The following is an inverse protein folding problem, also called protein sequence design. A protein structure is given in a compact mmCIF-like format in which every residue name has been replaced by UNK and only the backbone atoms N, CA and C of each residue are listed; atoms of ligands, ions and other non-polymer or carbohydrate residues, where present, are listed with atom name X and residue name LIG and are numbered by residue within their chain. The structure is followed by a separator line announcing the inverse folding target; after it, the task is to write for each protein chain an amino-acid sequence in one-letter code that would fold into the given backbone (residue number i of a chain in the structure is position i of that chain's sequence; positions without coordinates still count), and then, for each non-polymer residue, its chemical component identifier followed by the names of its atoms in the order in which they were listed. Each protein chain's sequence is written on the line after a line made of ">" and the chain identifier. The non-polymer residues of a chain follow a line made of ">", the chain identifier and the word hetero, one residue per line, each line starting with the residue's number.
data_IF_300694398581
#
_entry.id   IF_300694398581
#
_cell.length_a   1.000
_cell.length_b   1.000
_cell.length_c   1.000
_cell.angle_alpha   90.00
_cell.angle_beta   90.00
_cell.angle_gamma   90.00
#
_symmetry.space_group_name_H-M   'P 1'
#
loop_
_entity.id
_entity.type
_entity.pdbx_description
1 polymer ?
#
# COMPACT_ATOMS: atom_id res chain seq x y z
N UNK A 1 -6.24 -9.00 -8.69
CA UNK A 1 -5.96 -9.22 -9.87
C UNK A 1 -4.59 -9.31 -9.43
N UNK A 2 -3.18 -9.87 -10.53
CA UNK A 2 -2.16 -9.97 -10.54
C UNK A 2 -1.45 -8.32 -11.16
N UNK A 3 -1.01 -8.18 -10.44
CA UNK A 3 -0.10 -6.81 -10.63
C UNK A 3 1.28 -6.86 -11.58
N UNK A 4 1.85 -7.52 -10.83
CA UNK A 4 3.44 -8.14 -11.51
C UNK A 4 2.74 -9.54 -11.89
N UNK A 5 3.53 -9.94 -13.31
CA UNK A 5 3.72 -11.50 -13.61
C UNK A 5 4.55 -11.74 -13.67
N UNK A 6 5.71 -11.18 -13.52
CA UNK A 6 7.49 -11.84 -13.36
C UNK A 6 7.28 -12.27 -12.00
N UNK A 7 6.93 -11.20 -10.98
CA UNK A 7 7.46 -11.79 -9.21
C UNK A 7 5.90 -12.51 -8.43
N UNK A 8 4.46 -12.83 -9.64
CA UNK A 8 3.73 -13.27 -8.79
C UNK A 8 2.63 -12.25 -7.75
N UNK A 9 3.01 -11.05 -8.09
CA UNK A 9 2.17 -9.92 -7.13
C UNK A 9 0.59 -9.59 -7.56
N UNK A 10 0.28 -9.56 -5.96
CA UNK A 10 -1.21 -9.43 -6.57
C UNK A 10 -1.31 -7.84 -6.16
N UNK A 11 -2.78 -7.15 -6.58
CA UNK A 11 -2.93 -5.81 -6.10
C UNK A 11 -3.30 -6.36 -4.37
N UNK A 12 -4.13 -7.59 -3.94
CA UNK A 12 -3.76 -7.52 -2.59
C UNK A 12 -3.04 -7.66 -1.72
N UNK A 13 -1.48 -7.99 -2.01
CA UNK A 13 -0.64 -8.44 -1.45
C UNK A 13 0.01 -6.74 -1.17
N UNK A 14 -0.27 -6.07 -2.50
CA UNK A 14 0.38 -4.50 -2.26
C UNK A 14 -0.17 -4.02 -1.22
N UNK A 15 -1.64 -4.32 -0.76
CA UNK A 15 -2.27 -3.43 -0.21
C UNK A 15 -2.14 -3.97 1.36
N UNK A 16 -2.01 -5.27 1.53
CA UNK A 16 -1.37 -5.84 2.87
C UNK A 16 -0.02 -5.22 3.06
N UNK A 17 0.64 -5.04 2.39
CA UNK A 17 2.04 -4.56 2.88
C UNK A 17 2.24 -3.21 2.81
N UNK A 18 1.15 -2.30 2.86
CA UNK A 18 0.46 -0.96 2.82
C UNK A 18 0.32 -1.02 4.64
N UNK A 19 -0.88 -2.14 4.58
CA UNK A 19 -1.46 -2.16 6.50
C UNK A 19 -0.57 -2.59 7.03
N UNK A 20 0.81 -3.44 6.78
CA UNK A 20 1.47 -4.14 7.61
C UNK A 20 2.43 -2.97 8.30
N UNK A 21 2.37 -1.63 7.24
CA UNK A 21 3.10 -0.50 7.57
C UNK A 21 4.14 -0.07 6.53
N UNK A 22 4.31 -0.68 5.24
CA UNK A 22 4.60 0.22 4.15
C UNK A 22 3.63 1.74 3.91
N UNK A 23 4.87 3.09 3.60
CA UNK A 23 4.60 3.96 3.23
C UNK A 23 4.36 4.67 2.26
N UNK A 24 5.90 4.09 1.22
CA UNK A 24 6.19 4.06 0.18
C UNK A 24 6.08 3.07 -1.05
N UNK A 25 5.63 3.78 -2.08
CA UNK A 25 6.25 2.66 -3.37
C UNK A 25 7.63 2.18 -2.89
N UNK A 26 8.45 2.39 -3.11
CA UNK A 26 9.96 1.96 -2.26
C UNK A 26 10.09 0.82 -1.48
N UNK A 27 9.28 1.25 -0.01
CA UNK A 27 8.36 0.13 0.80
C UNK A 27 8.13 -0.80 0.13
N UNK A 28 7.41 -0.90 -0.51
CA UNK A 28 6.42 -1.77 -1.04
C UNK A 28 6.93 -2.82 -2.04
N UNK A 29 8.12 -2.03 -2.39
CA UNK A 29 8.77 -2.67 -4.07
C UNK A 29 9.85 -3.61 -2.87
N UNK A 30 10.02 -2.80 -2.09
CA UNK A 30 11.17 -4.32 -1.02
C UNK A 30 10.68 -4.91 -0.44
N UNK A 31 8.94 -4.79 0.47
CA UNK A 31 8.58 -5.67 0.92
C UNK A 31 7.91 -7.02 -0.24
N UNK A 32 7.34 -6.60 -1.49
CA UNK A 32 6.76 -7.52 -2.23
C UNK A 32 7.56 -8.37 -3.20
N UNK A 33 8.68 -7.65 -3.70
CA UNK A 33 9.59 -7.43 -5.00
C UNK A 33 8.71 -6.77 -6.47
N UNK A 34 7.62 -6.21 -6.06
CA UNK A 34 6.98 -5.35 -7.58
C UNK A 34 8.45 -5.05 -8.24
N UNK A 35 7.84 -5.03 -9.93
CA UNK A 35 8.54 -4.54 -10.37
C UNK A 35 10.31 -4.63 -10.13
N UNK A 36 10.60 -5.84 -9.93
CA UNK A 36 12.29 -5.78 -9.65
C UNK A 36 12.90 -6.33 -11.17
N UNK A 37 11.93 -6.96 -12.33
CA UNK A 37 12.18 -7.35 -13.08
C UNK A 37 12.77 -6.40 -14.51
N UNK A 38 11.48 -6.71 -14.93
CA UNK A 38 11.21 -6.27 -16.06
C UNK A 38 10.77 -4.50 -16.02
N UNK A 39 10.14 -4.07 -14.75
CA UNK A 39 9.55 -2.69 -14.54
C UNK A 39 8.10 -2.52 -15.02
N UNK A 40 7.71 -3.61 -16.44
CA UNK A 40 6.64 -3.22 -17.11
C UNK A 40 5.38 -2.73 -16.15
N UNK A 41 5.20 -3.28 -14.91
CA UNK A 41 3.94 -2.90 -14.18
C UNK A 41 4.09 -1.85 -12.69
N UNK A 42 5.02 -0.82 -13.26
CA UNK A 42 5.40 -0.10 -12.38
C UNK A 42 4.61 1.15 -12.09
N UNK A 43 4.20 1.15 -13.45
CA UNK A 43 3.11 2.64 -13.51
C UNK A 43 1.50 2.02 -12.58
N UNK A 44 0.96 0.62 -12.73
CA UNK A 44 -0.08 0.39 -12.26
C UNK A 44 0.26 -0.08 -10.47
N UNK A 45 1.35 -0.69 -10.67
CA UNK A 45 1.70 -0.67 -8.73
C UNK A 45 1.61 0.36 -7.91
N UNK A 46 1.73 1.45 -8.76
CA UNK A 46 2.36 3.00 -8.02
C UNK A 46 0.82 3.62 -8.08
N UNK A 47 0.01 3.28 -8.81
CA UNK A 47 -1.40 3.37 -8.94
C UNK A 47 -2.53 3.04 -7.56
N UNK A 48 -2.76 1.27 -7.45
CA UNK A 48 -2.73 0.93 -6.23
C UNK A 48 -2.53 1.31 -5.15
N UNK A 49 -0.61 1.25 -4.91
CA UNK A 49 -0.04 2.27 -4.05
C UNK A 49 -1.17 3.46 -3.34
N UNK A 50 -1.06 4.24 -4.11
CA UNK A 50 -1.38 6.06 -3.86
C UNK A 50 -3.11 5.90 -4.06
N UNK A 51 -3.30 4.97 -4.69
CA UNK A 51 -5.32 4.41 -4.11
C UNK A 51 -5.05 4.24 -2.77
N UNK A 52 -4.73 3.32 -2.48
CA UNK A 52 -4.81 2.71 -1.20
C UNK A 52 -4.00 3.70 -0.27
N UNK A 53 -3.31 4.32 0.12
CA UNK A 53 -2.41 5.43 1.17
C UNK A 53 -3.93 6.73 0.79
N UNK A 54 -4.51 6.63 -0.01
CA UNK A 54 -5.10 8.25 -0.31
C UNK A 54 -6.36 7.76 0.48
N UNK A 55 -6.88 6.14 0.52
CA UNK A 55 -7.91 5.89 0.86
C UNK A 55 -8.25 5.83 2.52
N UNK A 56 -6.67 5.41 3.07
CA UNK A 56 -6.75 5.55 4.63
C UNK A 56 -6.04 6.80 5.24
N UNK A 57 -6.02 7.62 4.15
CA UNK A 57 -5.62 9.37 5.05
C UNK A 57 -7.61 9.70 4.70
N UNK A 58 -8.29 9.44 4.17
CA UNK A 58 -9.74 9.82 3.39
C UNK A 58 -10.00 9.13 5.27
N UNK A 59 -10.11 7.82 5.33
CA UNK A 59 -10.68 7.00 6.20
C UNK A 59 -10.26 7.95 7.51
N UNK A 60 -8.89 7.99 8.08
CA UNK A 60 -8.42 8.39 9.57
C UNK A 60 -9.01 9.82 9.70
N UNK A 61 -9.41 10.89 8.23
CA UNK A 61 -9.47 11.82 8.87
C UNK A 61 -11.52 12.21 8.67
N UNK A 62 -12.16 11.10 8.60
CA UNK A 62 -13.31 10.80 8.76
C UNK A 62 -13.77 10.65 10.40
N UNK A 63 -12.53 11.03 11.10
CA UNK A 63 -12.98 10.70 12.51
C UNK A 63 -13.19 12.07 13.31
N UNK A 64 -14.41 12.03 14.06
CA UNK A 64 -15.32 13.46 14.26
C UNK A 64 -14.84 13.69 15.91
N UNK A 65 -14.44 12.33 16.65
CA UNK A 65 -13.61 12.68 17.93
C UNK A 65 -12.35 12.19 18.61
N UNK A 66 -11.71 13.18 19.37
CA UNK A 66 -10.36 12.32 19.67
C UNK A 66 -10.67 11.43 20.90
N UNK A 67 -9.56 10.38 20.11
CA UNK A 67 -9.40 9.37 21.60
C UNK A 67 -8.52 9.96 22.85
N UNK A 68 -9.37 10.11 23.43
CA UNK A 68 -8.81 10.68 24.77
C UNK A 68 -8.37 9.31 25.41
N UNK A 69 -6.51 9.70 25.66
CA UNK A 69 -6.19 8.36 26.13
C UNK A 69 -6.06 8.91 27.91
N UNK A 70 -7.21 7.83 28.43
CA UNK A 70 -7.44 8.06 29.91
C UNK A 70 -6.13 7.13 30.20
N UNK A 71 -4.76 7.67 30.63
CA UNK A 71 -4.06 7.25 31.31
C UNK A 71 -4.44 6.67 32.90
N UNK A 72 -4.37 5.46 33.27
CA UNK A 72 -4.70 5.13 34.42
C UNK A 72 -3.41 5.16 35.20
#
# INVERSE_FOLDING_TARGET
>A
MYVCLCTGVTDGQIREAIYEGCCSYKEVRQATGVASQCGKCACLAKEVVRETLTKLQTAQAAIPYPVEFTAA
#
